data_IF_059289660958
#
_entry.id   IF_059289660958
#
_cell.length_a   1.000
_cell.length_b   1.000
_cell.length_c   1.000
_cell.angle_alpha   90.00
_cell.angle_beta   90.00
_cell.angle_gamma   90.00
#
_symmetry.space_group_name_H-M   'P 1'
#
loop_
_entity.id
_entity.type
_entity.pdbx_description
1 polymer ?
#
# COMPACT_ATOMS: atom_id res chain seq x y z
N UNK A 1 -29.82 21.90 -5.56
CA UNK A 1 -28.86 22.66 -5.30
C UNK A 1 -27.95 22.02 -5.89
N UNK A 2 -26.08 22.46 -5.96
CA UNK A 2 -25.46 21.85 -6.26
C UNK A 2 -24.85 20.96 -5.50
N UNK A 3 -24.58 19.26 -6.03
CA UNK A 3 -24.10 18.40 -5.03
C UNK A 3 -22.54 18.80 -4.56
N UNK A 4 -22.38 18.44 -3.29
CA UNK A 4 -21.23 19.37 -2.48
C UNK A 4 -19.96 17.50 -3.19
N UNK A 5 -19.00 17.76 -3.59
CA UNK A 5 -17.78 16.81 -3.67
C UNK A 5 -16.85 16.27 -1.96
N UNK A 6 -16.59 15.25 -2.02
CA UNK A 6 -15.61 15.02 -1.15
C UNK A 6 -14.11 15.01 -1.59
N UNK A 7 -13.34 14.99 -1.29
CA UNK A 7 -12.31 14.47 -1.40
C UNK A 7 -11.32 13.85 -1.42
N UNK A 8 -10.82 13.05 -1.52
CA UNK A 8 -9.62 11.83 -1.35
C UNK A 8 -9.23 12.15 0.26
N UNK A 9 -8.54 13.04 0.40
CA UNK A 9 -8.30 12.93 1.99
C UNK A 9 -9.33 12.78 2.96
N UNK A 10 -10.53 13.47 2.33
CA UNK A 10 -11.80 13.96 3.52
C UNK A 10 -12.37 11.86 3.82
N UNK A 11 -12.94 11.74 2.53
CA UNK A 11 -13.11 9.89 2.36
C UNK A 11 -12.09 8.99 3.38
N UNK A 12 -10.53 9.53 3.30
CA UNK A 12 -9.97 9.20 4.24
C UNK A 12 -10.34 8.67 5.70
N UNK A 13 -10.56 10.27 5.97
CA UNK A 13 -10.65 10.41 7.46
C UNK A 13 -11.66 9.52 7.90
N UNK A 14 -13.01 9.68 7.06
CA UNK A 14 -14.15 9.21 7.21
C UNK A 14 -13.50 7.60 7.00
N UNK A 15 -13.02 6.73 6.41
CA UNK A 15 -12.75 5.40 6.29
C UNK A 15 -11.86 4.78 7.29
N UNK A 16 -11.39 5.76 7.83
CA UNK A 16 -10.40 5.28 9.22
C UNK A 16 -11.06 5.49 9.88
N UNK A 17 -11.89 6.69 10.81
CA UNK A 17 -11.66 7.41 11.64
C UNK A 17 -13.46 7.71 12.06
N UNK A 18 -14.01 7.58 10.74
CA UNK A 18 -15.42 8.55 10.85
C UNK A 18 -16.70 7.18 10.47
N UNK A 19 -17.72 7.60 9.94
CA UNK A 19 -19.08 6.48 9.66
C UNK A 19 -19.04 7.07 8.16
N UNK A 20 -19.51 6.32 7.05
CA UNK A 20 -19.85 6.73 5.58
C UNK A 20 -20.73 5.58 5.01
N UNK A 21 -21.35 5.74 4.80
CA UNK A 21 -22.24 4.95 3.63
C UNK A 21 -21.75 4.78 2.30
N UNK A 22 -21.63 3.73 1.18
CA UNK A 22 -21.47 4.10 -0.12
C UNK A 22 -22.41 3.76 -0.74
N UNK A 23 -23.05 4.52 -2.40
CA UNK A 23 -23.39 4.23 -3.14
C UNK A 23 -22.72 3.94 -4.22
N UNK A 24 -21.58 2.52 -4.51
CA UNK A 24 -21.03 2.20 -5.94
C UNK A 24 -21.70 2.46 -6.89
N UNK A 25 -21.72 2.88 -8.22
CA UNK A 25 -22.69 3.23 -9.33
C UNK A 25 -21.57 2.25 -10.40
N UNK A 26 -20.69 2.35 -9.91
CA UNK A 26 -19.75 0.86 -11.09
C UNK A 26 -20.50 -0.11 -11.44
N UNK A 27 -19.96 -1.09 -12.66
CA UNK A 27 -20.73 -2.42 -12.77
C UNK A 27 -20.22 -2.92 -11.92
N UNK A 28 -21.06 -4.06 -11.38
CA UNK A 28 -20.50 -5.59 -9.91
C UNK A 28 -19.50 -5.77 -10.29
N UNK A 29 -18.78 -6.45 -11.51
CA UNK A 29 -17.45 -7.16 -11.24
C UNK A 29 -16.55 -5.77 -10.85
N UNK A 30 -16.59 -4.75 -11.15
CA UNK A 30 -15.36 -3.35 -10.24
C UNK A 30 -15.68 -3.84 -9.53
N UNK A 31 -17.11 -3.33 -8.62
CA UNK A 31 -17.24 -3.33 -7.45
C UNK A 31 -16.70 -4.71 -6.44
N UNK A 32 -16.99 -6.05 -7.25
CA UNK A 32 -16.72 -6.98 -6.68
C UNK A 32 -15.16 -7.38 -6.29
N UNK A 33 -14.78 -7.17 -7.26
CA UNK A 33 -13.01 -7.03 -7.47
C UNK A 33 -12.45 -5.93 -6.32
N UNK A 34 -12.79 -4.77 -6.63
CA UNK A 34 -12.42 -3.23 -5.81
C UNK A 34 -12.92 -2.61 -5.06
N UNK A 35 -13.32 -2.45 -4.04
CA UNK A 35 -14.06 -1.26 -3.48
C UNK A 35 -13.60 -0.47 -2.07
N UNK A 36 -14.05 0.37 -1.61
CA UNK A 36 -13.88 1.52 -0.48
C UNK A 36 -14.32 0.11 0.67
N UNK A 37 -13.36 0.22 1.49
CA UNK A 37 -13.35 -0.46 2.91
C UNK A 37 -13.05 0.08 3.95
N UNK A 38 -13.41 0.28 5.05
CA UNK A 38 -13.50 0.35 6.54
C UNK A 38 -14.24 0.13 7.69
N UNK A 39 -13.63 -0.19 8.52
CA UNK A 39 -14.60 -0.67 10.02
C UNK A 39 -16.08 -0.39 10.50
N UNK A 40 -16.24 1.29 9.56
CA UNK A 40 -17.73 1.69 9.82
C UNK A 40 -17.83 2.22 8.38
N UNK A 41 -17.08 1.56 7.63
CA UNK A 41 -17.43 1.79 5.95
C UNK A 41 -19.08 0.62 5.70
N UNK A 42 -20.02 0.93 5.37
CA UNK A 42 -21.14 0.02 4.70
C UNK A 42 -21.34 0.31 3.24
N UNK A 43 -21.96 -0.54 2.24
CA UNK A 43 -21.95 0.07 0.39
C UNK A 43 -23.00 -0.77 0.12
N UNK A 44 -23.41 -0.33 -0.65
CA UNK A 44 -24.52 -1.13 -1.65
C UNK A 44 -23.87 -1.03 -3.02
N UNK A 45 -24.06 -1.61 -4.14
CA UNK A 45 -23.85 -1.78 -5.32
C UNK A 45 -24.83 -1.49 -6.51
N UNK A 46 -25.21 -0.55 -7.54
CA UNK A 46 -26.39 -0.12 -8.18
C UNK A 46 -25.65 0.49 -9.39
N UNK A 47 -25.76 -0.34 -10.03
CA UNK A 47 -24.94 0.19 -11.73
C UNK A 47 -25.42 1.36 -11.97
N UNK A 48 -24.69 1.97 -12.85
CA UNK A 48 -25.20 3.47 -13.29
C UNK A 48 -26.39 3.55 -13.98
N UNK A 49 -26.24 2.53 -15.46
CA UNK A 49 -27.07 1.67 -16.45
C UNK A 49 -28.74 1.89 -15.46
N UNK A 50 -28.51 1.39 -14.17
CA UNK A 50 -30.23 1.00 -13.92
C UNK A 50 -30.78 2.08 -13.39
N UNK A 51 -30.07 3.25 -13.32
CA UNK A 51 -30.20 4.79 -12.44
C UNK A 51 -30.14 5.88 -13.41
N UNK A 52 -30.13 5.36 -15.02
CA UNK A 52 -30.37 6.44 -15.79
C UNK A 52 -31.90 6.66 -15.76
N UNK A 53 -32.85 6.09 -15.59
CA UNK A 53 -34.74 6.43 -15.90
C UNK A 53 -34.85 6.87 -14.33
N UNK A 54 -33.82 7.10 -13.35
CA UNK A 54 -34.51 7.67 -12.53
C UNK A 54 -34.27 7.07 -10.62
N UNK A 55 -33.85 7.50 -10.00
CA UNK A 55 -33.63 7.11 -8.52
C UNK A 55 -34.07 6.98 -7.29
N UNK A 56 -35.76 6.72 -8.02
CA UNK A 56 -36.85 6.78 -6.55
C UNK A 56 -36.84 5.57 -6.46
N UNK A 57 -36.41 4.25 -7.22
CA UNK A 57 -36.46 2.83 -6.50
C UNK A 57 -35.25 2.70 -5.39
N UNK A 58 -34.28 3.28 -5.63
CA UNK A 58 -33.26 3.09 -4.73
C UNK A 58 -33.04 3.91 -3.25
N UNK A 59 -34.32 4.83 -3.26
CA UNK A 59 -34.17 5.60 -2.18
C UNK A 59 -34.93 5.88 -0.68
N UNK A 60 -35.01 4.07 -0.92
CA UNK A 60 -35.66 3.53 0.39
C UNK A 60 -34.50 2.83 0.83
N UNK A 61 -33.65 2.00 0.21
CA UNK A 61 -32.30 1.45 0.53
C UNK A 61 -30.88 2.18 1.02
N UNK A 62 -31.35 3.91 1.07
CA UNK A 62 -30.12 4.83 0.97
C UNK A 62 -30.93 4.89 2.74
N UNK A 63 -29.55 5.43 3.47
CA UNK A 63 -29.62 5.92 4.78
C UNK A 63 -30.00 7.11 5.15
N UNK A 64 -31.09 7.80 5.77
CA UNK A 64 -31.29 9.35 6.11
C UNK A 64 -30.87 10.13 6.84
N UNK A 65 -29.88 9.36 7.65
CA UNK A 65 -29.32 9.90 8.87
C UNK A 65 -27.70 9.78 8.73
N UNK A 66 -27.08 9.65 7.74
CA UNK A 66 -25.37 9.36 7.49
C UNK A 66 -25.36 10.52 6.16
N UNK A 67 -24.23 10.42 5.66
CA UNK A 67 -23.24 10.96 4.79
C UNK A 67 -23.15 10.01 3.65
N UNK A 68 -23.85 9.53 2.87
CA UNK A 68 -23.80 9.01 1.53
C UNK A 68 -23.02 9.64 0.77
N UNK A 69 -22.03 9.01 0.55
CA UNK A 69 -21.05 9.13 -0.78
C UNK A 69 -21.27 8.22 -2.44
N UNK A 70 -21.86 8.84 -3.27
CA UNK A 70 -21.52 8.41 -4.35
C UNK A 70 -20.41 8.16 -5.28
N UNK A 71 -20.27 7.32 -5.62
CA UNK A 71 -18.44 6.12 -6.13
C UNK A 71 -18.63 5.99 -7.51
N UNK A 72 -17.88 6.53 -8.48
CA UNK A 72 -17.83 5.86 -9.48
C UNK A 72 -16.61 5.75 -9.80
N UNK A 73 -15.87 5.23 -11.20
CA UNK A 73 -14.62 5.10 -11.62
C UNK A 73 -13.93 6.29 -11.75
N UNK A 74 -14.51 7.75 -12.16
CA UNK A 74 -13.92 8.98 -12.32
C UNK A 74 -14.72 10.30 -12.07
N UNK A 75 -15.87 10.50 -11.96
CA UNK A 75 -17.10 11.17 -11.13
C UNK A 75 -18.25 11.24 -11.58
N UNK A 76 -18.09 11.59 -13.40
CA UNK A 76 -19.17 11.40 -13.92
C UNK A 76 -20.58 11.06 -13.69
N UNK A 77 -20.72 9.77 -13.61
CA UNK A 77 -21.67 8.95 -13.12
C UNK A 77 -22.02 9.30 -11.93
N UNK A 78 -21.23 9.41 -11.00
CA UNK A 78 -21.17 9.81 -9.31
C UNK A 78 -21.90 11.16 -9.27
N UNK A 79 -22.03 12.17 -10.08
CA UNK A 79 -22.12 13.47 -9.89
C UNK A 79 -23.09 13.51 -10.51
N UNK A 80 -23.96 13.11 -11.52
CA UNK A 80 -25.17 12.70 -11.93
C UNK A 80 -26.43 11.45 -11.33
N UNK A 81 -26.12 10.79 -10.82
CA UNK A 81 -26.60 10.48 -9.65
C UNK A 81 -26.74 10.92 -8.48
N UNK A 82 -25.89 11.15 -8.03
CA UNK A 82 -25.98 12.23 -6.76
C UNK A 82 -26.50 13.62 -6.52
N UNK A 83 -27.01 13.99 -8.13
CA UNK A 83 -27.86 15.30 -8.39
C UNK A 83 -29.64 14.61 -8.55
N UNK A 84 -29.95 14.04 -8.84
CA UNK A 84 -30.83 12.93 -9.07
C UNK A 84 -31.29 12.59 -7.93
N UNK A 85 -30.66 12.15 -6.20
CA UNK A 85 -30.86 12.01 -5.46
C UNK A 85 -31.07 12.96 -4.57
N UNK A 86 -30.12 14.38 -5.00
CA UNK A 86 -30.79 15.43 -4.18
C UNK A 86 -32.04 15.92 -4.33
N UNK A 87 -32.40 15.87 -5.64
CA UNK A 87 -33.36 16.35 -6.48
C UNK A 87 -34.76 15.29 -5.83
N UNK A 88 -34.80 14.34 -5.49
CA UNK A 88 -35.70 13.15 -4.63
C UNK A 88 -35.84 13.73 -3.30
N UNK A 89 -34.96 14.49 -2.86
CA UNK A 89 -35.02 14.88 -1.57
C UNK A 89 -34.32 14.16 -0.56
N UNK A 90 -33.49 14.22 -1.02
CA UNK A 90 -32.13 13.51 -0.13
C UNK A 90 -31.54 14.58 0.53
N UNK A 91 -30.62 14.92 1.84
CA UNK A 91 -29.69 15.48 2.10
C UNK A 91 -28.48 14.47 2.85
N UNK A 92 -26.97 15.19 2.56
CA UNK A 92 -25.84 14.47 2.85
C UNK A 92 -25.50 13.93 1.70
N UNK A 93 -25.87 13.97 0.72
CA UNK A 93 -25.52 13.45 -0.51
C UNK A 93 -24.32 14.09 -1.00
N UNK A 94 -23.22 13.42 -1.06
CA UNK A 94 -21.70 13.77 -1.49
C UNK A 94 -21.35 13.23 -2.91
N UNK A 95 -20.01 13.52 -3.57
CA UNK A 95 -19.64 12.43 -4.64
C UNK A 95 -18.54 12.63 -4.54
N UNK A 96 -17.40 11.98 -4.76
CA UNK A 96 -15.85 11.45 -4.63
C UNK A 96 -15.39 12.55 -6.00
N UNK A 97 -14.54 13.58 -5.26
CA UNK A 97 -14.07 14.18 -6.68
C UNK A 97 -12.85 13.18 -7.29
N UNK A 98 -12.74 13.12 -8.15
CA UNK A 98 -11.84 12.39 -9.42
C UNK A 98 -12.49 10.80 -9.03
N UNK A 99 -13.17 10.38 -8.74
CA UNK A 99 -13.44 9.21 -8.20
C UNK A 99 -12.65 7.75 -7.87
N UNK A 100 -12.71 7.06 -7.87
CA UNK A 100 -11.77 5.41 -7.60
C UNK A 100 -10.58 5.91 -8.24
N UNK A 101 -10.38 6.74 -9.39
CA UNK A 101 -9.08 6.66 -9.76
C UNK A 101 -8.24 8.24 -8.73
N UNK A 102 -8.67 9.21 -8.00
CA UNK A 102 -8.24 9.91 -6.89
C UNK A 102 -7.99 9.09 -5.52
N UNK A 103 -9.03 8.01 -5.26
CA UNK A 103 -9.15 7.40 -4.42
C UNK A 103 -7.60 6.43 -4.47
N UNK A 104 -7.59 5.69 -5.62
CA UNK A 104 -6.32 4.67 -5.82
C UNK A 104 -5.34 5.63 -5.20
N UNK A 105 -4.96 6.95 -5.82
CA UNK A 105 -3.64 7.75 -5.24
C UNK A 105 -3.55 8.19 -4.77
N UNK A 106 -4.46 8.04 -3.05
CA UNK A 106 -4.24 9.26 -2.11
C UNK A 106 -3.22 8.25 -1.70
N UNK A 107 -2.40 8.58 -0.32
CA UNK A 107 -1.71 8.57 0.60
C UNK A 107 -1.98 9.24 1.74
N UNK A 108 -1.90 9.13 2.74
CA UNK A 108 -2.48 9.02 3.77
C UNK A 108 -0.95 8.98 4.81
N UNK A 109 -0.31 10.14 5.42
CA UNK A 109 1.08 9.98 5.98
C UNK A 109 0.18 9.94 7.63
N UNK A 110 0.40 8.92 8.49
CA UNK A 110 0.69 8.55 9.97
C UNK A 110 1.50 8.08 10.69
N UNK A 111 1.48 8.86 11.58
CA UNK A 111 2.91 8.91 12.57
C UNK A 111 2.71 7.97 13.43
N UNK A 112 4.01 6.70 13.19
CA UNK A 112 3.99 5.45 13.86
C UNK A 112 5.19 5.40 15.23
N UNK A 113 5.92 6.15 15.86
CA UNK A 113 6.35 6.61 16.73
C UNK A 113 7.68 7.77 16.73
N UNK A 114 8.25 7.70 17.68
CA UNK A 114 9.18 8.56 17.91
C UNK A 114 10.61 7.54 18.18
N UNK A 115 11.68 7.97 17.49
CA UNK A 115 13.07 7.11 17.48
C UNK A 115 13.36 7.24 19.16
N UNK A 116 14.95 6.46 19.15
CA UNK A 116 15.09 6.76 20.65
C UNK A 116 16.09 7.59 20.40
N UNK A 117 17.11 8.22 19.53
CA UNK A 117 17.80 9.28 19.20
C UNK A 117 17.19 10.26 18.57
N UNK A 118 15.86 10.83 19.03
CA UNK A 118 15.27 12.18 18.37
C UNK A 118 15.23 11.87 16.27
N UNK A 119 13.79 12.48 16.65
CA UNK A 119 13.34 11.49 15.18
C UNK A 119 12.05 11.54 15.07
N UNK A 120 11.52 10.56 14.12
CA UNK A 120 10.06 10.01 14.10
C UNK A 120 9.86 9.19 12.94
N UNK A 121 8.98 8.00 12.91
CA UNK A 121 9.06 6.51 12.00
C UNK A 121 7.23 7.60 11.93
N UNK A 122 6.90 7.42 10.39
CA UNK A 122 5.97 7.81 10.13
C UNK A 122 5.78 6.31 8.45
N UNK A 123 4.20 6.53 8.75
CA UNK A 123 3.73 4.92 7.31
C UNK A 123 2.72 6.22 7.07
N UNK A 124 2.89 5.96 5.36
CA UNK A 124 2.44 6.33 4.43
C UNK A 124 1.54 5.41 3.46
N UNK A 125 0.00 5.63 4.34
CA UNK A 125 -1.08 4.81 3.37
C UNK A 125 -1.38 4.77 2.28
N UNK A 126 -1.65 3.80 1.59
CA UNK A 126 -2.11 4.18 -0.07
C UNK A 126 -3.72 3.38 -0.24
N UNK A 127 -4.64 3.88 0.72
CA UNK A 127 -5.81 3.63 0.96
C UNK A 127 -6.53 2.43 0.26
N UNK A 128 -6.30 3.01 -0.70
CA UNK A 128 -6.94 2.76 -1.87
C UNK A 128 -6.19 1.50 -3.10
N UNK A 129 -5.13 1.39 -2.29
CA UNK A 129 -4.35 -0.08 -3.22
C UNK A 129 -4.27 -1.01 -2.01
N UNK A 130 -3.52 -0.34 -0.82
CA UNK A 130 -3.27 -1.52 0.04
C UNK A 130 -1.68 -1.08 0.21
N UNK A 131 -1.03 -0.03 -0.29
CA UNK A 131 0.65 -0.16 -0.08
C UNK A 131 0.67 0.70 0.94
N UNK A 132 1.92 0.13 1.32
CA UNK A 132 2.35 1.37 2.58
C UNK A 132 4.19 1.76 2.18
N UNK A 133 4.34 2.55 2.73
CA UNK A 133 6.01 3.04 2.16
C UNK A 133 6.41 4.03 4.27
N UNK A 134 7.32 4.09 3.87
CA UNK A 134 7.84 4.69 5.31
C UNK A 134 8.32 6.05 4.65
N UNK A 135 8.24 7.05 5.94
CA UNK A 135 9.51 8.01 5.94
C UNK A 135 10.44 7.81 7.49
N UNK A 136 11.37 7.88 7.49
CA UNK A 136 12.19 8.03 8.91
C UNK A 136 12.84 9.23 8.67
N UNK A 137 12.40 9.88 9.64
CA UNK A 137 12.57 11.53 10.15
C UNK A 137 13.51 11.60 11.35
N UNK A 138 14.92 12.43 11.04
CA UNK A 138 15.60 12.59 12.09
C UNK A 138 16.64 14.05 11.74
N UNK A 139 16.27 15.10 12.86
CA UNK A 139 17.58 16.28 12.57
C UNK A 139 17.27 16.95 10.86
N UNK A 140 16.60 17.07 10.64
CA UNK A 140 15.72 17.83 9.11
C UNK A 140 16.29 17.68 8.16
N UNK A 141 16.64 15.83 8.22
CA UNK A 141 16.67 14.74 6.89
C UNK A 141 15.58 13.90 7.34
N UNK A 142 15.62 13.46 6.09
CA UNK A 142 14.61 12.01 6.21
C UNK A 142 14.76 11.09 4.99
N UNK A 143 14.93 9.78 5.14
CA UNK A 143 14.44 8.85 4.41
C UNK A 143 13.28 8.18 4.11
N UNK A 144 13.06 8.22 2.61
CA UNK A 144 11.68 7.17 2.41
C UNK A 144 12.16 5.82 1.89
N UNK A 145 11.26 5.09 2.24
CA UNK A 145 10.82 3.45 2.11
C UNK A 145 9.75 3.20 1.42
N UNK A 146 10.15 2.66 0.01
CA UNK A 146 9.01 2.07 -0.78
C UNK A 146 8.51 2.84 -1.23
N UNK A 147 8.27 4.14 -2.12
CA UNK A 147 7.73 5.39 -2.28
C UNK A 147 6.87 4.73 -3.89
N UNK A 148 5.48 5.14 -3.52
CA UNK A 148 4.90 5.04 -4.32
C UNK A 148 5.07 5.90 -5.60
N UNK A 149 3.76 5.95 -7.02
CA UNK A 149 4.70 7.00 -7.91
C UNK A 149 4.14 8.04 -7.92
N UNK A 150 3.18 8.51 -6.76
CA UNK A 150 2.63 9.82 -6.51
C UNK A 150 3.16 10.49 -5.26
N UNK A 151 4.78 11.00 -5.93
CA UNK A 151 5.62 11.62 -4.78
C UNK A 151 5.40 12.71 -4.28
N UNK A 152 4.39 13.83 -5.05
CA UNK A 152 3.60 14.93 -4.34
C UNK A 152 3.60 14.63 -2.58
N UNK A 153 2.94 13.84 -2.25
CA UNK A 153 2.64 13.20 -1.24
C UNK A 153 4.39 13.29 -0.07
N UNK A 154 4.90 12.89 -0.58
CA UNK A 154 6.75 13.15 0.44
C UNK A 154 6.81 14.40 0.00
N UNK A 155 7.09 15.02 -0.78
CA UNK A 155 7.98 16.30 -0.89
C UNK A 155 6.75 17.11 -0.08
N UNK A 156 5.42 16.71 -0.31
CA UNK A 156 4.33 18.44 0.76
C UNK A 156 4.61 17.85 1.88
N UNK A 157 4.71 16.61 2.61
CA UNK A 157 5.11 16.17 3.64
C UNK A 157 6.14 16.58 4.23
N UNK A 158 7.51 16.39 3.33
CA UNK A 158 8.62 16.75 4.00
C UNK A 158 8.79 18.40 4.23
N UNK A 159 8.05 19.21 3.19
CA UNK A 159 8.40 20.68 3.19
C UNK A 159 7.25 21.19 4.43
N UNK A 160 5.93 20.19 4.89
CA UNK A 160 5.65 20.72 5.88
C UNK A 160 6.39 20.17 7.10
N UNK A 161 6.86 19.48 7.33
CA UNK A 161 8.04 19.50 8.54
C UNK A 161 9.16 19.69 8.46
N UNK A 162 9.29 20.36 7.67
CA UNK A 162 10.73 21.29 7.21
C UNK A 162 11.97 20.20 7.38
N UNK A 163 12.14 19.36 6.42
CA UNK A 163 12.76 17.61 6.37
C UNK A 163 13.39 18.29 4.96
N UNK A 164 14.44 17.88 4.69
CA UNK A 164 15.06 17.30 3.20
C UNK A 164 14.82 15.62 3.44
N UNK A 165 14.51 15.35 2.64
CA UNK A 165 14.81 13.79 2.10
C UNK A 165 16.14 13.38 1.04
N UNK A 166 17.09 13.00 1.50
CA UNK A 166 18.32 12.37 1.04
C UNK A 166 18.66 11.07 0.80
N UNK A 167 17.58 10.50 1.11
CA UNK A 167 17.74 8.91 0.76
C UNK A 167 16.77 8.53 0.48
N UNK A 168 16.35 7.60 -0.54
CA UNK A 168 15.00 6.99 -0.76
C UNK A 168 15.37 5.66 -1.66
N UNK A 169 14.95 4.63 -0.93
CA UNK A 169 15.10 3.15 -1.20
C UNK A 169 13.90 2.22 -1.74
N UNK A 170 13.94 1.09 -1.96
CA UNK A 170 13.05 0.30 -2.40
C UNK A 170 13.53 -1.22 -1.83
N UNK A 171 12.08 -1.68 -0.99
CA UNK A 171 12.53 -3.30 -0.22
C UNK A 171 13.08 -4.11 -1.22
N UNK A 172 12.71 -4.26 -2.48
CA UNK A 172 12.48 -5.05 -3.79
C UNK A 172 12.06 -4.26 -4.83
N UNK A 173 12.39 -4.92 -6.02
CA UNK A 173 11.68 -4.39 -7.25
C UNK A 173 9.60 -4.41 -7.42
N UNK A 174 9.19 -3.95 -7.42
CA UNK A 174 7.83 -3.75 -7.18
C UNK A 174 6.77 -4.79 -8.19
N UNK A 175 5.89 -5.08 -8.13
CA UNK A 175 5.15 -5.83 -9.37
C UNK A 175 3.56 -5.32 -9.49
N UNK A 176 2.99 -4.89 -8.06
CA UNK A 176 2.10 -4.53 -8.09
C UNK A 176 2.02 -2.64 -8.34
N UNK A 177 2.73 -1.97 -8.29
CA UNK A 177 2.91 -0.58 -8.24
C UNK A 177 3.84 -0.07 -8.98
N UNK A 178 4.07 1.36 -9.71
CA UNK A 178 4.93 2.13 -10.26
C UNK A 178 6.04 2.69 -9.23
N UNK A 179 6.84 2.12 -8.61
CA UNK A 179 7.76 2.63 -7.27
C UNK A 179 8.17 4.40 -8.25
N UNK A 180 7.71 5.53 -7.38
CA UNK A 180 7.95 6.57 -7.02
C UNK A 180 9.33 6.99 -6.57
N UNK A 181 10.41 5.40 -6.00
CA UNK A 181 11.43 5.53 -5.34
C UNK A 181 12.98 6.65 -6.51
N UNK A 182 12.94 6.46 -7.58
CA UNK A 182 13.43 7.01 -8.42
C UNK A 182 13.02 8.26 -8.82
N UNK A 183 11.89 9.00 -8.99
CA UNK A 183 11.91 9.77 -9.46
C UNK A 183 11.51 10.46 -8.07
N UNK A 184 11.19 10.49 -7.15
CA UNK A 184 11.32 11.26 -5.94
C UNK A 184 13.12 11.30 -5.60
N UNK A 185 14.06 10.41 -5.56
CA UNK A 185 15.44 10.63 -5.35
C UNK A 185 15.92 11.42 -6.50
N UNK A 186 15.59 11.83 -7.84
CA UNK A 186 16.13 12.50 -8.78
C UNK A 186 15.41 13.91 -8.54
N UNK A 187 13.90 13.87 -7.98
CA UNK A 187 13.26 15.77 -7.72
C UNK A 187 14.33 16.15 -6.76
N UNK A 188 14.48 15.70 -5.81
CA UNK A 188 14.88 15.72 -4.41
C UNK A 188 16.78 15.57 -3.94
N UNK A 189 17.50 15.42 -5.43
CA UNK A 189 18.47 15.25 -5.25
C UNK A 189 19.48 14.16 -4.47
N UNK A 190 18.52 13.18 -4.04
CA UNK A 190 18.96 12.65 -3.02
C UNK A 190 19.57 11.17 -3.55
N UNK A 191 19.34 10.08 -2.99
CA UNK A 191 20.44 8.84 -3.41
C UNK A 191 19.23 7.85 -3.16
N UNK A 192 19.42 7.45 -4.23
CA UNK A 192 18.47 5.94 -4.78
C UNK A 192 19.11 4.74 -4.31
N UNK A 193 18.14 4.37 -4.16
CA UNK A 193 19.00 3.15 -3.05
C UNK A 193 18.12 1.19 -3.88
N UNK A 194 18.52 0.29 -4.19
CA UNK A 194 17.97 -1.02 -4.24
C UNK A 194 18.82 -2.32 -4.59
N UNK A 195 17.89 -2.55 -4.12
CA UNK A 195 18.95 -4.18 -4.37
C UNK A 195 18.98 -4.86 -4.99
N UNK A 196 20.72 -5.39 -5.32
CA UNK A 196 21.16 -5.19 -6.96
C UNK A 196 20.99 -6.85 -7.71
N UNK A 197 20.35 -7.76 -6.84
CA UNK A 197 19.59 -9.00 -7.41
C UNK A 197 18.47 -9.26 -8.21
N UNK A 198 17.14 -8.23 -7.89
CA UNK A 198 16.11 -7.54 -8.46
C UNK A 198 16.73 -6.28 -9.52
N UNK A 199 17.49 -5.85 -9.59
CA UNK A 199 18.30 -5.16 -10.35
C UNK A 199 19.25 -5.62 -11.35
N UNK A 200 19.22 -6.54 -11.89
CA UNK A 200 20.55 -6.95 -12.69
C UNK A 200 20.00 -6.55 -14.32
N UNK A 201 18.86 -6.03 -14.40
CA UNK A 201 18.54 -5.75 -15.95
C UNK A 201 17.79 -4.62 -16.03
N UNK A 202 17.77 -3.11 -15.08
CA UNK A 202 17.33 -1.99 -14.38
C UNK A 202 18.12 -1.48 -15.44
N UNK A 203 17.85 -0.33 -15.90
CA UNK A 203 18.45 1.35 -17.28
C UNK A 203 19.15 1.55 -16.52
N UNK A 204 19.16 2.59 -15.15
CA UNK A 204 19.44 3.19 -14.84
C UNK A 204 20.38 3.30 -13.55
N UNK A 205 20.61 4.52 -12.82
CA UNK A 205 21.80 3.99 -11.98
C UNK A 205 21.00 4.42 -10.75
N UNK A 206 21.48 3.35 -9.63
CA UNK A 206 21.42 2.88 -7.97
C UNK A 206 22.81 3.13 -7.12
N UNK A 207 22.21 2.94 -5.95
CA UNK A 207 23.56 2.54 -4.81
C UNK A 207 22.84 1.23 -4.41
N UNK A 208 23.54 0.11 -4.24
CA UNK A 208 23.28 -0.91 -4.27
C UNK A 208 22.81 -1.30 -2.48
N UNK A 209 21.73 -1.34 -2.27
CA UNK A 209 21.70 -2.36 -1.09
C UNK A 209 22.29 -3.84 -0.90
N UNK A 210 23.35 -3.27 0.00
CA UNK A 210 23.97 -4.65 0.35
C UNK A 210 23.68 -4.83 1.93
N UNK A 211 24.21 -6.86 2.37
CA UNK A 211 24.05 -6.68 3.96
C UNK A 211 24.69 -5.63 4.44
N UNK A 212 25.06 -5.81 5.49
CA UNK A 212 25.72 -4.85 6.77
C UNK A 212 26.06 -3.44 6.14
N UNK A 213 24.73 -2.53 5.39
CA UNK A 213 25.20 -1.36 5.06
C UNK A 213 24.32 -0.38 5.84
N UNK A 214 25.40 0.64 6.33
CA UNK A 214 24.34 1.58 7.18
C UNK A 214 23.98 3.09 6.35
N UNK A 215 22.74 3.20 6.82
CA UNK A 215 22.30 4.50 6.16
C UNK A 215 22.23 5.47 7.41
N UNK A 216 22.62 6.81 7.51
CA UNK A 216 22.52 7.78 8.17
C UNK A 216 21.26 8.52 7.94
N UNK A 217 20.78 9.19 8.67
CA UNK A 217 19.61 10.22 8.01
C UNK A 217 19.08 11.05 9.77
N UNK A 218 19.99 12.13 9.50
CA UNK A 218 20.25 12.80 10.21
C UNK A 218 21.25 12.71 11.95
N UNK A 219 20.83 12.79 13.01
CA UNK A 219 21.12 11.42 13.77
C UNK A 219 20.79 10.35 14.11
N UNK A 220 19.90 9.75 13.07
CA UNK A 220 19.83 8.39 13.47
C UNK A 220 20.10 7.45 12.43
N UNK A 221 20.89 6.65 12.70
CA UNK A 221 20.98 5.59 11.84
C UNK A 221 19.47 4.46 11.47
N UNK A 222 20.09 4.58 10.19
CA UNK A 222 18.81 3.63 9.24
C UNK A 222 19.97 2.24 9.04
N UNK A 223 20.28 1.15 10.64
CA UNK A 223 20.88 0.27 9.66
C UNK A 223 20.12 -0.23 9.13
N UNK A 224 20.69 -0.18 7.84
CA UNK A 224 20.46 -1.52 6.59
C UNK A 224 20.88 -2.54 7.49
N UNK A 225 20.81 -3.24 8.77
CA UNK A 225 21.79 -4.33 9.22
C UNK A 225 20.82 -5.08 8.15
N UNK A 226 20.42 -5.04 7.42
CA UNK A 226 20.39 -5.88 6.17
C UNK A 226 20.54 -7.22 5.89
N UNK A 227 19.34 -7.43 6.21
CA UNK A 227 18.82 -8.88 6.17
C UNK A 227 18.38 -9.07 4.78
N UNK A 228 19.38 -9.31 4.16
CA UNK A 228 18.99 -10.00 2.72
C UNK A 228 17.78 -11.34 3.02
N UNK A 229 16.69 -11.31 2.69
CA UNK A 229 15.36 -11.56 2.94
C UNK A 229 14.29 -12.08 1.48
N UNK A 230 15.61 -13.00 1.13
CA UNK A 230 14.95 -13.10 -0.19
C UNK A 230 13.41 -14.26 0.07
N UNK A 231 12.55 -14.67 -1.38
CA UNK A 231 11.31 -14.87 -0.62
C UNK A 231 10.11 -14.63 -1.56
N UNK A 232 9.86 -13.16 -1.31
CA UNK A 232 9.04 -12.45 -2.47
C UNK A 232 9.58 -11.97 -3.54
N UNK A 233 10.64 -11.26 -3.97
CA UNK A 233 11.61 -11.39 -4.53
C UNK A 233 12.90 -12.41 -4.39
N UNK A 234 14.02 -12.14 -5.12
CA UNK A 234 15.05 -12.62 -4.84
C UNK A 234 15.83 -11.60 -4.20
N UNK A 235 16.02 -10.41 -4.41
CA UNK A 235 16.28 -9.67 -4.06
C UNK A 235 15.84 -8.94 -3.10
N UNK A 236 14.38 -9.37 -2.43
CA UNK A 236 13.75 -8.29 -1.40
C UNK A 236 14.73 -8.39 -0.19
N UNK A 237 14.64 -7.02 0.92
CA UNK A 237 15.60 -6.63 1.95
C UNK A 237 14.90 -6.12 2.57
N UNK A 238 15.15 -6.44 4.15
CA UNK A 238 14.29 -6.15 5.15
C UNK A 238 15.46 -4.79 5.69
N UNK A 239 14.73 -3.75 6.29
CA UNK A 239 15.44 -2.97 7.16
C UNK A 239 15.02 -2.76 8.59
N UNK A 240 15.94 -2.68 9.60
CA UNK A 240 16.25 -2.58 10.87
C UNK A 240 16.25 -0.98 11.17
N UNK A 241 14.81 -0.43 11.58
CA UNK A 241 15.04 0.93 12.00
C UNK A 241 15.29 1.35 13.78
N UNK A 242 16.04 2.13 14.03
CA UNK A 242 16.49 2.49 15.56
C UNK A 242 16.03 1.76 16.35
N UNK A 243 16.77 -0.15 16.37
CA UNK A 243 16.26 -1.28 16.50
C UNK A 243 15.32 -1.69 17.35
N UNK A 244 14.02 -1.27 16.44
CA UNK A 244 12.76 -0.94 17.04
C UNK A 244 11.74 -1.37 16.16
N UNK A 245 12.06 -1.36 14.58
CA UNK A 245 10.95 -1.76 13.83
C UNK A 245 11.60 -2.53 12.92
N UNK A 246 11.16 -3.25 12.01
CA UNK A 246 11.53 -4.40 10.68
C UNK A 246 10.47 -4.02 9.82
N UNK A 247 10.78 -3.50 8.69
CA UNK A 247 10.32 -2.68 7.42
C UNK A 247 10.81 -4.25 6.66
N UNK A 248 9.34 -5.00 6.77
CA UNK A 248 9.24 -6.60 5.99
C UNK A 248 9.32 -6.80 4.86
N UNK A 249 9.31 -5.38 4.20
CA UNK A 249 8.14 -5.71 2.55
C UNK A 249 7.25 -6.38 2.37
N UNK A 250 7.78 -6.63 1.50
CA UNK A 250 6.36 -8.17 0.99
C UNK A 250 6.57 -9.48 1.35
N UNK A 251 7.96 -9.74 2.70
CA UNK A 251 7.98 -11.29 3.20
C UNK A 251 6.86 -11.36 4.11
N UNK A 252 6.86 -10.58 5.24
CA UNK A 252 5.97 -10.74 5.91
C UNK A 252 4.94 -9.56 6.19
N UNK A 253 3.45 -9.97 6.61
CA UNK A 253 2.69 -9.61 6.26
C UNK A 253 1.78 -9.15 8.30
N UNK A 254 0.82 -8.62 8.23
CA UNK A 254 0.60 -8.79 9.34
C UNK A 254 -0.66 -10.04 9.92
N UNK A 255 -1.17 -10.27 9.10
CA UNK A 255 -2.32 -11.53 8.62
C UNK A 255 -1.66 -12.75 8.34
N UNK A 256 -0.63 -12.08 7.29
CA UNK A 256 -0.09 -13.09 6.28
C UNK A 256 1.66 -13.31 5.98
N UNK A 257 1.65 -13.90 4.68
CA UNK A 257 3.08 -13.71 4.54
C UNK A 257 3.01 -13.68 2.56
N UNK A 258 4.54 -13.11 2.73
CA UNK A 258 4.64 -13.24 0.94
C UNK A 258 4.32 -14.22 -0.18
N UNK A 259 4.32 -14.20 -1.02
CA UNK A 259 4.09 -14.66 -2.56
C UNK A 259 5.29 -14.87 -3.01
N UNK A 260 5.96 -16.44 -3.41
CA UNK A 260 6.91 -16.40 -4.43
C UNK A 260 7.19 -15.86 -5.37
N UNK A 261 5.92 -16.25 -6.73
CA UNK A 261 5.59 -16.36 -7.75
C UNK A 261 5.67 -15.41 -8.61
N UNK A 262 5.80 -14.35 -8.20
CA UNK A 262 5.10 -12.95 -9.24
C UNK A 262 6.97 -12.31 -10.25
N UNK A 263 7.84 -13.53 -10.15
CA UNK A 263 9.02 -12.90 -10.74
C UNK A 263 9.49 -14.49 -11.75
N UNK A 264 8.37 -15.14 -11.94
CA UNK A 264 8.07 -16.61 -12.96
C UNK A 264 8.86 -17.70 -12.42
N UNK A 265 9.53 -17.48 -11.10
CA UNK A 265 10.59 -18.61 -10.28
C UNK A 265 10.36 -19.15 -9.10
N UNK A 266 8.83 -19.42 -8.49
CA UNK A 266 8.20 -19.86 -7.42
C UNK A 266 8.56 -20.86 -6.98
N UNK A 267 8.92 -21.93 -7.61
CA UNK A 267 9.51 -23.23 -7.14
C UNK A 267 11.01 -23.10 -6.53
N UNK A 268 11.67 -22.06 -7.04
CA UNK A 268 13.05 -21.53 -6.67
C UNK A 268 13.19 -20.72 -5.42
N UNK A 269 12.61 -20.09 -5.74
CA UNK A 269 12.00 -19.03 -4.03
C UNK A 269 11.21 -19.41 -2.71
N UNK A 270 10.39 -20.34 -2.79
CA UNK A 270 9.75 -20.95 -1.96
C UNK A 270 10.85 -21.34 -0.46
N UNK A 271 11.95 -22.25 -0.76
CA UNK A 271 12.63 -22.49 0.12
C UNK A 271 13.81 -20.77 0.89
N UNK A 272 13.90 -20.24 0.01
CA UNK A 272 14.65 -18.95 0.41
C UNK A 272 13.53 -18.02 1.61
N UNK A 273 12.01 -18.31 1.32
CA UNK A 273 10.68 -17.64 1.93
C UNK A 273 10.76 -18.18 3.46
N UNK A 274 10.73 -20.19 3.10
CA UNK A 274 10.58 -20.18 4.57
C UNK A 274 11.69 -20.00 5.50
N UNK A 275 13.43 -19.99 4.71
CA UNK A 275 14.18 -19.72 5.43
C UNK A 275 14.37 -17.95 6.22
N UNK A 276 14.22 -17.59 5.16
CA UNK A 276 13.94 -16.14 5.79
C UNK A 276 13.31 -15.88 7.10
N UNK A 277 11.80 -16.53 6.79
CA UNK A 277 10.53 -16.35 7.60
C UNK A 277 10.94 -17.03 9.19
N UNK A 278 11.49 -18.29 9.04
CA UNK A 278 11.81 -19.51 9.87
C UNK A 278 12.92 -19.68 10.55
N UNK A 279 13.84 -19.25 10.00
CA UNK A 279 15.21 -19.34 10.51
C UNK A 279 15.60 -18.15 10.87
N UNK A 280 15.97 -16.96 9.86
CA UNK A 280 16.66 -15.25 10.21
C UNK A 280 15.61 -14.53 10.98
N UNK A 281 13.92 -14.70 10.57
CA UNK A 281 13.60 -13.37 11.66
C UNK A 281 13.16 -14.46 13.05
N UNK A 282 13.54 -15.54 13.17
CA UNK A 282 13.60 -16.34 15.03
C UNK A 282 14.71 -15.43 15.45
N UNK A 283 15.86 -15.49 14.51
CA UNK A 283 16.93 -14.67 15.13
C UNK A 283 16.90 -13.08 15.97
N UNK A 284 16.10 -12.67 15.05
CA UNK A 284 15.71 -10.81 15.10
C UNK A 284 15.18 -10.95 16.64
N UNK A 285 15.11 -9.30 17.77
CA UNK A 285 14.90 -9.56 18.24
C UNK A 285 13.04 -9.31 18.34
N UNK A 286 12.37 -10.37 19.37
CA UNK A 286 11.46 -10.56 19.25
C UNK A 286 10.02 -9.17 19.73
N UNK A 287 11.04 -8.71 20.16
CA UNK A 287 10.58 -7.08 20.73
C UNK A 287 10.20 -5.98 19.13
N UNK A 288 10.41 -6.02 18.05
CA UNK A 288 10.43 -5.43 17.12
C UNK A 288 8.99 -5.46 16.65
N UNK A 289 8.75 -4.31 16.24
CA UNK A 289 7.10 -3.96 15.42
C UNK A 289 7.43 -4.07 14.12
N UNK A 290 6.99 -5.01 13.83
CA UNK A 290 6.78 -5.33 11.87
C UNK A 290 6.00 -4.09 11.42
N UNK A 291 6.51 -3.50 10.31
CA UNK A 291 6.29 -2.67 9.26
C UNK A 291 5.97 -3.22 8.00
N UNK A 292 5.18 -3.78 7.21
CA UNK A 292 4.78 -4.32 5.76
C UNK A 292 4.83 -3.08 4.80
N UNK A 293 5.47 -3.81 3.49
CA UNK A 293 4.72 -2.41 2.63
C UNK A 293 3.63 -2.92 2.19
N UNK A 294 2.97 -3.83 1.90
CA UNK A 294 1.21 -3.98 2.20
C UNK A 294 0.51 -4.71 3.36
N UNK A 295 -0.68 -4.46 2.87
CA UNK A 295 -1.60 -5.08 3.59
C UNK A 295 -3.20 -5.14 2.75
N UNK A 296 -3.67 -6.21 3.26
CA UNK A 296 -4.97 -6.69 2.41
C UNK A 296 -6.40 -7.02 3.36
N UNK A 297 -6.37 -6.90 4.95
CA UNK A 297 -7.56 -6.34 5.46
C UNK A 297 -7.52 -5.36 6.30
N UNK A 298 -8.62 -4.06 6.62
CA UNK A 298 -8.96 -3.35 7.56
C UNK A 298 -8.68 -3.74 8.63
N UNK A 299 -8.53 -5.09 8.85
CA UNK A 299 -8.55 -5.48 10.76
C UNK A 299 -7.28 -5.82 10.77
N UNK A 300 -6.03 -5.40 9.81
CA UNK A 300 -4.52 -5.67 10.23
C UNK A 300 -4.45 -3.73 10.74
N UNK A 301 -4.82 -2.57 10.02
CA UNK A 301 -4.85 -1.47 10.58
C UNK A 301 -5.22 -1.33 12.07
N UNK A 302 -4.59 -0.92 13.06
CA UNK A 302 -5.14 -0.59 14.55
C UNK A 302 -5.95 0.53 14.45
N UNK A 303 -6.06 1.64 15.87
CA UNK A 303 -7.35 2.60 15.86
C UNK A 303 -6.63 3.68 15.59
N UNK A 304 -5.47 3.91 15.35
CA UNK A 304 -5.24 5.08 14.58
C UNK A 304 -4.28 5.11 12.85
N UNK A 305 -4.91 3.37 12.12
CA UNK A 305 -4.79 3.40 11.43
C UNK A 305 -3.15 2.78 10.77
N UNK A 306 -2.52 2.25 11.62
CA UNK A 306 -1.18 1.66 11.26
C UNK A 306 -1.47 0.23 11.13
N UNK A 307 -0.93 0.30 10.22
CA UNK A 307 -0.57 -1.35 9.98
C UNK A 307 0.86 -2.18 10.57
N UNK A 308 0.41 -3.03 11.65
CA UNK A 308 1.79 -3.41 12.15
C UNK A 308 1.19 -4.34 13.58
N UNK A 309 2.72 -4.87 14.06
CA UNK A 309 2.05 -6.12 15.22
C UNK A 309 4.07 -6.24 15.93
N UNK A 310 3.43 -6.87 16.76
CA UNK A 310 4.77 -7.25 17.54
C UNK A 310 5.63 -8.21 16.57
N UNK A 311 7.04 -8.66 16.59
CA UNK A 311 7.14 -10.12 15.81
C UNK A 311 6.74 -10.96 16.53
N UNK A 312 6.79 -11.07 18.35
CA UNK A 312 6.53 -12.34 19.10
C UNK A 312 5.19 -12.18 18.50
N UNK A 313 4.47 -12.05 18.44
CA UNK A 313 3.09 -11.98 18.74
C UNK A 313 2.66 -12.82 17.16
N UNK A 314 3.52 -12.09 15.70
CA UNK A 314 3.12 -12.77 14.22
C UNK A 314 3.28 -13.70 14.64
N UNK A 315 4.63 -14.64 15.00
CA UNK A 315 5.07 -16.02 15.07
C UNK A 315 3.73 -16.72 16.07
N UNK A 316 3.00 -16.18 17.11
CA UNK A 316 2.25 -16.82 18.26
C UNK A 316 1.01 -16.91 17.13
N UNK A 317 0.35 -16.29 16.33
CA UNK A 317 -1.19 -16.29 15.40
C UNK A 317 -1.12 -16.47 14.07
N UNK A 318 0.28 -15.82 13.29
CA UNK A 318 -0.11 -15.84 11.56
C UNK A 318 0.14 -16.85 10.89
N UNK A 319 -0.65 -17.75 10.42
CA UNK A 319 -0.84 -18.96 10.38
C UNK A 319 0.24 -18.95 9.25
N UNK A 320 0.76 -18.30 8.45
CA UNK A 320 1.57 -18.68 7.51
C UNK A 320 3.30 -18.67 7.82
N UNK A 321 3.32 -18.58 9.30
CA UNK A 321 4.49 -18.72 10.62
C UNK A 321 4.73 -19.65 11.18
N UNK A 322 3.05 -20.82 10.76
CA UNK A 322 2.72 -21.84 11.94
C UNK A 322 2.51 -23.00 11.16
N UNK A 323 3.17 -23.04 9.46
CA UNK A 323 3.51 -24.74 8.84
C UNK A 323 4.39 -25.61 9.02
N UNK A 324 4.29 -26.21 10.19
CA UNK A 324 5.46 -27.24 10.12
C UNK A 324 5.87 -27.45 8.98
N UNK A 325 5.04 -28.65 7.98
CA UNK A 325 5.17 -29.27 6.95
C UNK A 325 5.82 -28.41 6.16
N UNK A 326 6.97 -28.81 4.92
CA UNK A 326 7.69 -27.86 4.06
C UNK A 326 6.77 -28.31 2.76
N UNK A 327 6.24 -29.22 2.70
CA UNK A 327 5.51 -29.59 1.66
C UNK A 327 3.76 -28.38 2.00
N UNK A 328 3.57 -28.62 2.77
CA UNK A 328 2.09 -28.03 2.70
C UNK A 328 2.59 -26.41 2.52
N UNK A 329 3.50 -25.70 3.16
CA UNK A 329 4.45 -24.41 3.18
C UNK A 329 4.43 -24.14 1.54
N UNK A 330 4.93 -25.02 1.14
CA UNK A 330 5.06 -24.76 -0.51
C UNK A 330 4.17 -25.00 -1.33
N UNK A 331 2.97 -25.44 -0.85
CA UNK A 331 1.33 -25.84 -1.86
C UNK A 331 0.90 -24.61 -1.32
N UNK A 332 0.70 -24.00 -0.03
CA UNK A 332 0.59 -22.66 0.15
C UNK A 332 1.07 -21.75 -0.71
N UNK A 333 1.84 -21.75 -0.68
CA UNK A 333 2.62 -20.35 -1.19
C UNK A 333 2.72 -20.51 -3.22
N UNK A 334 2.40 -21.67 -3.47
CA UNK A 334 2.48 -21.55 -5.03
C UNK A 334 1.25 -22.18 -5.40
N UNK A 335 0.17 -22.82 -4.98
CA UNK A 335 -0.60 -23.55 -5.52
C UNK A 335 -2.60 -22.79 -5.14
N UNK A 336 -2.20 -22.04 -4.12
CA UNK A 336 -3.39 -20.96 -3.03
C UNK A 336 -3.11 -19.40 -3.12
N UNK A 337 -2.60 -19.16 -4.29
CA UNK A 337 -2.19 -17.52 -4.31
C UNK A 337 -3.96 -16.75 -5.17
N UNK A 338 -4.15 -15.76 -4.54
CA UNK A 338 -4.81 -15.42 -5.76
C UNK A 338 -4.23 -14.85 -7.56
N UNK A 339 -4.79 -14.23 -7.90
CA UNK A 339 -5.23 -13.65 -9.07
C UNK A 339 -3.25 -12.77 -9.35
N UNK A 340 -2.79 -12.44 -10.52
CA UNK A 340 -1.31 -11.97 -10.21
C UNK A 340 -1.84 -10.19 -10.61
N UNK A 341 -1.61 -9.10 -9.78
CA UNK A 341 -1.74 -8.11 -9.82
C UNK A 341 -2.00 -7.49 -11.21
N UNK A 342 -2.36 -6.81 -11.67
CA UNK A 342 -3.06 -5.82 -12.79
C UNK A 342 -2.04 -5.08 -13.30
N UNK A 343 -1.47 -5.69 -14.65
CA UNK A 343 -0.17 -5.25 -15.49
C UNK A 343 0.85 -5.63 -14.74
N UNK A 344 1.18 -6.58 -14.03
CA UNK A 344 2.28 -6.62 -13.43
C UNK A 344 3.68 -6.93 -13.83
N UNK A 345 3.96 -7.21 -15.18
CA UNK A 345 5.08 -7.19 -16.05
C UNK A 345 5.52 -5.83 -16.68
N UNK A 346 4.60 -5.39 -16.99
CA UNK A 346 4.44 -3.71 -17.45
C UNK A 346 5.25 -2.71 -16.18
N UNK A 347 4.29 -3.40 -15.27
CA UNK A 347 4.92 -2.31 -14.05
C UNK A 347 6.46 -2.63 -13.62
N UNK A 348 7.24 -4.47 -13.65
CA UNK A 348 7.96 -4.71 -14.08
C UNK A 348 8.78 -4.04 -14.48
N UNK A 349 8.69 -3.94 -16.12
CA UNK A 349 9.16 -2.94 -17.12
C UNK A 349 9.30 -1.55 -16.62
N UNK A 350 8.42 -1.00 -16.09
CA UNK A 350 8.31 0.33 -15.61
C UNK A 350 9.63 0.80 -14.83
N UNK A 351 9.50 -0.16 -13.60
CA UNK A 351 10.10 -0.01 -12.60
C UNK A 351 11.84 -0.48 -13.02
N UNK A 352 11.96 -1.35 -13.85
CA UNK A 352 13.24 -1.27 -14.43
C UNK A 352 13.83 -0.17 -15.59
N UNK A 353 12.81 0.79 -15.72
CA UNK A 353 12.87 1.81 -16.51
C UNK A 353 13.02 1.37 -17.96
N UNK A 354 12.41 0.32 -18.53
CA UNK A 354 12.72 -0.54 -20.17
C UNK A 354 11.36 0.09 -20.37
N UNK A 355 10.58 0.45 -19.91
CA UNK A 355 9.08 0.98 -20.49
C UNK A 355 9.04 2.50 -19.85
N UNK A 356 8.01 3.24 -20.43
CA UNK A 356 7.77 4.67 -20.22
C UNK A 356 6.47 5.05 -20.68
N UNK A 357 5.42 4.53 -19.70
CA UNK A 357 3.96 4.91 -19.91
C UNK A 357 3.36 5.81 -19.97
N UNK A 358 2.32 6.48 -20.76
CA UNK A 358 2.01 8.03 -19.96
C UNK A 358 1.33 8.06 -18.57
N UNK A 359 1.18 9.33 -18.40
CA UNK A 359 0.27 9.39 -16.75
C UNK A 359 -1.24 8.79 -16.47
N UNK A 360 -1.18 8.33 -17.37
CA UNK A 360 -2.80 7.99 -17.59
C UNK A 360 -2.76 6.16 -17.90
N UNK A 361 -1.50 6.01 -18.92
CA UNK A 361 -1.24 4.29 -18.28
C UNK A 361 -0.99 4.09 -17.42
N UNK A 362 -0.21 4.66 -17.05
CA UNK A 362 0.83 4.26 -15.12
C UNK A 362 -0.68 4.14 -14.43
N UNK A 363 -1.31 4.95 -14.33
CA UNK A 363 -2.64 4.57 -13.63
C UNK A 363 -3.87 3.78 -13.72
N UNK A 364 -4.14 3.35 -15.27
CA UNK A 364 -4.55 1.81 -15.45
C UNK A 364 -4.08 0.87 -14.81
N UNK A 365 -2.58 0.54 -14.84
CA UNK A 365 -1.86 -0.31 -14.60
C UNK A 365 -1.99 -0.58 -13.29
N UNK A 366 -1.97 0.38 -12.42
CA UNK A 366 -2.40 0.04 -11.08
C UNK A 366 -3.78 0.20 -10.49
N UNK A 367 -4.77 0.22 -11.53
CA UNK A 367 -6.22 0.33 -11.03
C UNK A 367 -6.30 -1.14 -10.15
N UNK A 368 -7.17 -1.45 -9.15
CA UNK A 368 -7.17 -2.94 -8.67
C UNK A 368 -7.19 -3.08 -7.17
N UNK A 369 -7.54 -4.61 -6.63
CA UNK A 369 -6.82 -4.34 -5.27
C UNK A 369 -5.65 -5.13 -5.03
N UNK A 370 -4.94 -4.56 -3.25
CA UNK A 370 -3.72 -5.50 -3.69
C UNK A 370 -3.63 -6.92 -3.70
N UNK A 371 -2.54 -7.51 -4.00
CA UNK A 371 -2.07 -9.42 -4.41
C UNK A 371 -0.93 -9.59 -4.22
N UNK A 372 -0.48 -9.21 -3.42
CA UNK A 372 0.89 -9.63 -2.91
C UNK A 372 0.96 -10.38 -1.49
N UNK A 373 -0.07 -10.55 -0.54
CA UNK A 373 0.01 -11.39 -0.14
C UNK A 373 -0.81 -12.73 -0.23
N UNK A 374 -0.15 -13.95 0.76
CA UNK A 374 -1.24 -15.43 0.16
C UNK A 374 -2.75 -14.97 1.16
N UNK A 375 -3.23 -16.19 0.46
CA UNK A 375 -5.05 -16.09 1.18
C UNK A 375 -4.95 -17.22 1.71
N UNK A 376 -5.87 -17.42 2.06
CA UNK A 376 -6.71 -18.79 3.05
C UNK A 376 -7.34 -19.13 1.98
#
# INVERSE_FOLDING_TARGET
>A
MSVKSLQAKDVAEKVLFGELFILDVRNEKDYEDWKIEGKQVSSINKPYFDLLDGVDHIVSELPKDKDVLVVCAKEGSSIFVAEQLTEAGLENIYYLAGGMKAWSEYVKPIKVGDLKNGGSMYQFNRLGKGCLSYMVVSNGEAAVIDAVRTVEAYEEFAKEHDVTITNVMDTHLHADHISGGRKLAEKVGGTYWLPPKDAEEVVFSYKPLVEGSVITVGGTKIEIDALYSPGHTIGSTSFIVDDSYLLSGDILFVDSIGRPDLAGKAEDWVSDLRNTLYSRYKELSQNLVVLPAHYSKVSEMNKSGIVSAKLKDLFAYNAGLNIEDEGEFRKVVTENLPPQPNAYEEIRQTNMGKIHPSVDEEREMEIGPNRCAVHE
#
